data_IF_538342439273
#
_entry.id   IF_538342439273
#
_cell.length_a   1.000
_cell.length_b   1.000
_cell.length_c   1.000
_cell.angle_alpha   90.00
_cell.angle_beta   90.00
_cell.angle_gamma   90.00
#
_symmetry.space_group_name_H-M   'P 1'
#
loop_
_entity.id
_entity.type
_entity.pdbx_description
1 polymer ?
#
# COMPACT_ATOMS: atom_id res chain seq x y z
N UNK A 1 -15.91 14.47 3.78
CA UNK A 1 -15.49 15.60 3.21
C UNK A 1 -15.34 14.72 1.41
N UNK A 2 -15.79 14.84 0.57
CA UNK A 2 -15.48 14.56 -0.42
C UNK A 2 -13.98 14.18 -1.16
N UNK A 3 -12.95 12.86 -1.72
CA UNK A 3 -12.38 13.29 -2.13
C UNK A 3 -11.81 13.38 -3.36
N UNK A 4 -12.33 13.04 -4.53
CA UNK A 4 -12.23 13.88 -6.02
C UNK A 4 -13.96 13.42 -6.40
N UNK A 5 -14.15 14.25 -7.02
CA UNK A 5 -15.18 14.78 -8.14
C UNK A 5 -16.60 14.32 -7.14
N UNK A 6 -16.60 14.99 -5.76
CA UNK A 6 -17.88 14.64 -4.65
C UNK A 6 -17.72 13.32 -4.12
N UNK A 7 -17.24 12.56 -4.65
CA UNK A 7 -17.35 11.40 -4.25
C UNK A 7 -16.31 10.96 -2.98
N UNK A 8 -16.73 9.72 -2.03
CA UNK A 8 -16.06 9.49 -1.15
C UNK A 8 -14.95 8.46 -1.32
N UNK A 9 -13.94 8.57 -0.70
CA UNK A 9 -12.87 7.63 -1.24
C UNK A 9 -12.86 6.25 -0.11
N UNK A 10 -13.03 4.95 -0.41
CA UNK A 10 -12.85 3.79 0.51
C UNK A 10 -11.79 3.02 -0.15
N UNK A 11 -10.57 2.71 0.74
CA UNK A 11 -9.49 2.13 0.92
C UNK A 11 -9.21 1.40 1.58
N UNK A 12 -8.68 0.29 1.45
CA UNK A 12 -8.40 -1.24 2.08
C UNK A 12 -6.75 -1.22 1.88
N UNK A 13 -6.29 -1.92 3.14
CA UNK A 13 -4.47 -2.22 2.98
C UNK A 13 -4.65 -3.86 2.85
N UNK A 14 -3.70 -4.04 1.72
CA UNK A 14 -3.07 -5.01 1.76
C UNK A 14 -1.43 -5.42 1.74
N UNK A 15 -1.11 -6.41 2.56
CA UNK A 15 0.64 -6.45 2.64
C UNK A 15 0.94 -7.87 2.18
N UNK A 16 0.95 -8.03 0.64
CA UNK A 16 1.05 -9.47 0.39
C UNK A 16 2.97 -9.75 1.11
N UNK A 17 2.69 -10.77 1.47
CA UNK A 17 4.08 -11.42 1.37
C UNK A 17 5.39 -11.73 0.61
N UNK A 18 6.37 -10.39 0.26
CA UNK A 18 7.42 -10.71 -0.82
C UNK A 18 7.83 -12.28 -1.47
N UNK A 19 8.10 -13.14 -0.07
CA UNK A 19 8.67 -14.31 0.04
C UNK A 19 7.98 -15.14 0.27
N UNK A 20 6.19 -15.12 -0.19
CA UNK A 20 5.11 -15.98 -0.34
C UNK A 20 5.33 -17.07 -1.30
N UNK A 21 5.29 -18.41 -0.95
CA UNK A 21 5.65 -19.47 -2.10
C UNK A 21 4.59 -18.93 -3.48
N UNK A 22 3.41 -18.65 -3.48
CA UNK A 22 2.67 -18.07 -4.51
C UNK A 22 3.15 -16.96 -5.12
N UNK A 23 3.76 -16.13 -4.36
CA UNK A 23 4.33 -14.72 -5.03
C UNK A 23 5.84 -15.10 -5.47
N UNK A 24 6.20 -15.55 -4.85
CA UNK A 24 8.08 -15.30 -5.09
C UNK A 24 8.48 -15.99 -6.34
N UNK A 25 7.75 -16.45 -7.59
CA UNK A 25 8.13 -17.16 -8.94
C UNK A 25 7.67 -15.09 -9.84
N UNK A 26 6.90 -14.81 -9.08
CA UNK A 26 7.19 -13.63 -9.59
C UNK A 26 7.81 -12.40 -8.86
N UNK A 27 8.04 -12.22 -7.94
CA UNK A 27 8.62 -10.96 -6.91
C UNK A 27 10.33 -11.39 -7.00
N UNK A 28 10.80 -12.59 -7.66
CA UNK A 28 12.04 -12.71 -7.91
C UNK A 28 12.65 -12.21 -9.15
N UNK A 29 11.49 -12.08 -9.93
CA UNK A 29 12.02 -11.86 -11.70
C UNK A 29 11.57 -9.87 -11.44
N UNK A 30 10.56 -9.63 -11.13
CA UNK A 30 10.11 -7.86 -10.77
C UNK A 30 9.36 -7.30 -9.61
N UNK A 31 9.93 -6.69 -8.59
CA UNK A 31 10.02 -5.88 -7.51
C UNK A 31 8.06 -5.58 -7.62
N UNK A 32 7.40 -5.90 -6.54
CA UNK A 32 6.20 -4.72 -6.48
C UNK A 32 5.24 -5.84 -6.89
N UNK A 33 5.19 -6.98 -7.83
CA UNK A 33 4.49 -8.10 -8.19
C UNK A 33 3.62 -8.49 -7.53
N UNK A 34 3.88 -8.53 -6.34
CA UNK A 34 2.83 -9.48 -5.34
C UNK A 34 1.94 -8.29 -4.90
N UNK A 35 2.13 -7.19 -4.56
CA UNK A 35 1.58 -5.84 -4.62
C UNK A 35 0.67 -5.18 -5.13
N UNK A 36 0.78 -5.68 -6.83
CA UNK A 36 0.13 -5.33 -8.37
C UNK A 36 -0.70 -6.46 -8.26
N UNK A 37 -0.36 -7.72 -8.02
CA UNK A 37 -1.30 -8.86 -8.02
C UNK A 37 -2.20 -8.78 -7.27
N UNK A 38 -2.31 -7.92 -5.74
CA UNK A 38 -3.10 -8.08 -5.08
C UNK A 38 -4.24 -6.85 -4.99
N UNK A 39 -3.55 -5.59 -5.77
CA UNK A 39 -4.41 -4.66 -5.92
C UNK A 39 -5.60 -4.82 -7.17
N UNK A 40 -4.86 -6.00 -7.87
CA UNK A 40 -6.26 -6.43 -9.46
C UNK A 40 -7.13 -6.81 -8.68
N UNK A 41 -6.72 -8.19 -7.50
CA UNK A 41 -7.54 -8.64 -7.08
C UNK A 41 -8.56 -7.87 -5.70
N UNK A 42 -7.99 -7.27 -5.31
CA UNK A 42 -9.08 -5.85 -4.66
C UNK A 42 -9.66 -5.22 -5.54
N UNK A 43 -9.40 -4.90 -6.78
CA UNK A 43 -9.99 -3.88 -7.73
C UNK A 43 -11.28 -4.77 -8.30
N UNK A 44 -10.78 -6.35 -8.64
CA UNK A 44 -12.11 -6.94 -9.12
C UNK A 44 -12.86 -7.18 -8.02
N UNK A 45 -12.43 -7.24 -6.59
CA UNK A 45 -13.55 -7.82 -5.61
C UNK A 45 -14.60 -6.47 -5.18
N UNK A 46 -14.05 -5.37 -5.28
CA UNK A 46 -14.71 -3.63 -5.07
C UNK A 46 -15.13 -2.97 -5.87
N UNK A 47 -14.24 -2.95 -7.11
CA UNK A 47 -14.32 -1.55 -7.58
C UNK A 47 -15.62 -1.28 -8.54
N UNK A 48 -16.40 -2.23 -8.42
CA UNK A 48 -17.60 -2.51 -8.53
C UNK A 48 -18.71 -2.41 -7.76
N UNK A 49 -18.18 -2.30 -6.45
CA UNK A 49 -18.81 -3.01 -5.06
C UNK A 49 -19.62 -1.46 -4.61
N UNK A 50 -18.93 -0.63 -5.00
CA UNK A 50 -19.20 0.50 -3.82
C UNK A 50 -19.52 1.37 -5.17
N UNK A 51 -20.93 1.79 -6.09
CA UNK A 51 -21.15 2.61 -7.02
C UNK A 51 -21.13 4.03 -6.58
N UNK A 52 -21.31 4.96 -5.34
CA UNK A 52 -21.19 5.96 -4.62
C UNK A 52 -19.40 6.29 -4.05
N UNK A 53 -18.84 5.45 -4.38
CA UNK A 53 -17.38 5.56 -3.91
C UNK A 53 -16.55 5.33 -4.78
N UNK A 54 -14.92 6.06 -4.80
CA UNK A 54 -13.87 5.63 -5.33
C UNK A 54 -13.31 4.49 -4.50
N UNK A 55 -13.15 3.63 -4.84
CA UNK A 55 -12.33 2.18 -4.66
C UNK A 55 -10.77 2.36 -4.67
N UNK A 56 -9.70 2.35 -3.96
CA UNK A 56 -8.83 2.46 -4.27
C UNK A 56 -8.03 1.24 -3.11
N UNK A 57 -7.09 0.08 -3.41
CA UNK A 57 -6.71 -0.76 -2.75
C UNK A 57 -5.01 -0.01 -2.76
N UNK A 58 -4.77 -0.16 -1.20
CA UNK A 58 -3.32 0.38 -1.03
C UNK A 58 -2.71 -1.07 -0.85
N UNK A 59 -1.49 -1.30 -1.86
CA UNK A 59 -0.92 -2.66 -1.86
C UNK A 59 0.33 -2.21 -1.82
N UNK A 60 0.93 -2.90 -0.67
CA UNK A 60 2.50 -2.87 0.03
C UNK A 60 3.20 -4.19 -0.01
N UNK A 61 4.01 -4.38 -0.52
CA UNK A 61 4.52 -6.14 -0.05
C UNK A 61 5.27 -5.77 1.11
N UNK A 62 5.10 -6.58 1.82
CA UNK A 62 6.36 -6.82 3.21
C UNK A 62 7.74 -6.08 2.98
N UNK A 63 8.76 -6.41 2.08
CA UNK A 63 9.87 -5.97 2.06
C UNK A 63 9.58 -4.52 1.79
N UNK A 64 8.34 -3.83 1.25
CA UNK A 64 8.24 -2.53 0.98
C UNK A 64 7.73 -2.45 -0.24
N UNK A 65 8.26 -2.99 -1.36
CA UNK A 65 7.78 -2.31 -2.66
C UNK A 65 6.35 -2.33 -2.64
N UNK A 66 5.51 -1.24 -3.37
CA UNK A 66 3.91 -0.67 -3.58
C UNK A 66 3.87 -0.97 -5.36
N UNK A 67 2.22 -1.56 -5.03
CA UNK A 67 1.74 -0.71 -6.72
C UNK A 67 1.53 0.82 -6.96
N UNK A 68 2.10 0.91 -8.06
CA UNK A 68 1.70 1.74 -8.59
C UNK A 68 0.73 2.94 -8.64
N UNK A 69 -0.07 2.65 -8.26
CA UNK A 69 -1.68 3.20 -7.91
C UNK A 69 -1.57 3.83 -6.16
N UNK A 70 -0.85 3.02 -5.16
CA UNK A 70 -0.61 3.23 -3.93
C UNK A 70 0.58 4.53 -4.25
N UNK A 71 1.39 4.28 -5.00
CA UNK A 71 2.73 5.12 -4.85
C UNK A 71 2.36 6.71 -5.09
N UNK A 72 1.65 6.02 -6.41
CA UNK A 72 0.90 7.33 -6.81
C UNK A 72 -0.21 8.29 -5.94
N UNK A 73 -1.21 8.06 -4.81
CA UNK A 73 -2.24 8.06 -4.30
C UNK A 73 -1.19 8.93 -3.24
N UNK A 74 -0.03 7.78 -2.74
CA UNK A 74 0.68 8.63 -1.03
C UNK A 74 1.14 9.86 -2.06
N UNK A 75 1.50 10.05 -2.74
CA UNK A 75 1.66 11.13 -3.45
C UNK A 75 1.34 12.40 -3.77
N UNK A 76 0.15 11.96 -4.15
CA UNK A 76 -1.22 13.06 -3.60
C UNK A 76 -1.39 13.52 -2.59
N UNK A 77 -1.60 12.73 -1.93
CA UNK A 77 -2.02 12.87 -0.54
C UNK A 77 -0.76 14.09 0.27
N UNK A 78 1.09 13.42 -0.02
CA UNK A 78 1.42 14.61 1.01
C UNK A 78 1.33 15.51 0.15
N UNK A 79 1.17 15.79 -1.67
CA UNK A 79 1.46 17.23 -2.37
C UNK A 79 0.32 18.18 -1.51
N UNK A 80 -1.08 17.34 -1.85
CA UNK A 80 -2.27 18.18 -0.93
C UNK A 80 -2.38 18.86 0.54
N UNK A 81 -1.25 18.28 1.64
CA UNK A 81 -0.60 18.42 2.49
C UNK A 81 -0.07 19.88 2.14
N UNK A 82 1.10 20.24 1.68
CA UNK A 82 1.94 20.89 1.02
C UNK A 82 0.97 22.12 0.68
N UNK A 83 0.63 21.81 -0.15
CA UNK A 83 -0.66 23.19 -0.85
C UNK A 83 -1.82 23.29 0.31
N UNK A 84 -2.14 22.51 1.38
CA UNK A 84 -3.56 23.41 2.35
C UNK A 84 -2.15 24.00 3.24
N UNK A 85 -1.12 23.68 3.77
CA UNK A 85 -0.14 24.39 4.59
C UNK A 85 0.28 25.10 4.20
N UNK A 86 0.85 25.86 2.70
CA UNK A 86 0.93 26.73 2.02
C UNK A 86 2.93 26.80 2.31
N UNK A 87 3.37 25.64 2.99
CA UNK A 87 4.74 25.48 2.88
C UNK A 87 5.40 24.08 2.33
N UNK A 88 5.61 24.41 1.22
CA UNK A 88 6.28 23.08 0.30
C UNK A 88 7.24 22.26 1.02
N UNK A 89 7.62 22.67 1.70
CA UNK A 89 8.44 21.59 3.38
C UNK A 89 7.99 20.77 3.91
N UNK A 90 6.44 20.80 3.84
CA UNK A 90 5.88 20.15 4.31
C UNK A 90 5.97 18.49 3.54
N UNK A 91 5.91 18.82 2.45
CA UNK A 91 5.74 17.49 0.88
C UNK A 91 6.60 16.21 1.52
N UNK A 92 7.98 16.97 1.88
CA UNK A 92 9.39 16.37 2.32
C UNK A 92 8.74 15.47 4.05
N UNK A 93 8.46 16.47 4.49
CA UNK A 93 8.01 16.08 6.27
C UNK A 93 6.78 15.19 6.18
N UNK A 94 5.80 15.39 5.63
CA UNK A 94 4.60 14.20 5.28
C UNK A 94 5.56 12.76 4.34
N UNK A 95 6.12 13.20 3.42
CA UNK A 95 6.72 11.99 2.74
C UNK A 95 7.65 10.98 3.59
N UNK A 96 8.47 11.70 4.71
CA UNK A 96 9.38 11.09 4.98
C UNK A 96 8.28 10.01 6.73
N UNK A 97 7.23 11.07 6.59
CA UNK A 97 7.03 10.86 7.93
C UNK A 97 5.89 9.68 8.10
N UNK A 98 5.48 9.30 6.51
CA UNK A 98 4.97 8.04 6.27
C UNK A 98 5.46 6.88 5.83
N UNK A 99 6.99 7.56 5.36
CA UNK A 99 7.85 6.36 5.50
C UNK A 99 8.52 5.59 6.50
N UNK A 100 8.14 6.29 7.77
CA UNK A 100 8.88 6.13 8.80
C UNK A 100 7.59 4.94 9.52
N UNK A 101 6.49 5.73 9.46
CA UNK A 101 5.31 4.50 9.93
C UNK A 101 5.17 3.45 9.57
N UNK A 102 5.33 3.42 7.76
CA UNK A 102 4.90 2.34 7.29
C UNK A 102 6.41 1.41 7.39
N UNK A 103 7.47 2.02 7.51
CA UNK A 103 8.95 0.81 7.66
C UNK A 103 8.58 0.15 9.33
N UNK A 104 8.19 1.36 10.26
CA UNK A 104 8.01 0.39 11.65
C UNK A 104 6.49 -0.41 11.50
N UNK A 105 6.01 -0.27 10.54
CA UNK A 105 4.53 -1.64 10.33
C UNK A 105 5.47 -2.56 10.01
N UNK A 106 5.61 -2.76 8.70
CA UNK A 106 6.29 -3.48 7.33
C UNK A 106 7.43 -4.53 8.68
N UNK A 107 8.17 -3.54 9.65
CA UNK A 107 8.80 -4.68 10.31
C UNK A 107 8.10 -5.51 11.05
N UNK A 108 6.97 -4.93 11.88
CA UNK A 108 6.01 -6.18 12.59
C UNK A 108 5.96 -7.15 11.60
N UNK A 109 5.22 -7.25 10.66
CA UNK A 109 4.51 -8.00 9.54
C UNK A 109 6.15 -8.74 9.10
N UNK A 110 7.33 -8.30 9.09
CA UNK A 110 8.34 -9.55 8.43
C UNK A 110 8.50 -10.31 9.91
N UNK A 111 8.76 -9.81 11.08
CA UNK A 111 8.67 -10.29 12.57
C UNK A 111 8.21 -11.63 12.48
N UNK A 112 6.56 -11.09 11.87
CA UNK A 112 5.46 -12.56 12.52
C UNK A 112 5.78 -13.52 11.42
N UNK A 113 5.86 -12.75 9.69
CA UNK A 113 5.73 -13.74 9.28
C UNK A 113 7.23 -14.96 9.33
N UNK A 114 8.18 -14.55 10.04
CA UNK A 114 9.74 -15.43 10.34
C UNK A 114 9.40 -16.47 11.20
N UNK A 115 8.27 -15.39 12.57
CA UNK A 115 7.82 -16.61 13.79
C UNK A 115 7.23 -17.63 13.02
N UNK A 116 6.12 -17.47 12.21
CA UNK A 116 4.77 -18.45 11.68
C UNK A 116 5.46 -19.85 10.82
N UNK A 117 6.72 -18.90 9.77
CA UNK A 117 7.63 -20.34 9.23
C UNK A 117 8.44 -20.98 9.82
N UNK A 118 8.67 -20.45 11.04
CA UNK A 118 9.23 -21.46 11.68
C UNK A 118 8.60 -21.99 12.74
N UNK A 119 8.10 -22.05 13.28
CA UNK A 119 6.83 -22.83 13.66
C UNK A 119 6.22 -24.00 13.32
N UNK A 120 6.21 -23.37 11.73
CA UNK A 120 5.62 -24.63 10.76
C UNK A 120 6.90 -25.87 10.13
N UNK A 121 8.22 -25.28 10.75
CA UNK A 121 9.12 -26.14 10.54
C UNK A 121 9.45 -27.06 11.88
N UNK A 122 9.05 -27.29 12.79
CA UNK A 122 9.38 -28.09 13.58
C UNK A 122 7.56 -29.34 14.24
#
# INVERSE_FOLDING_TARGET
MPWRAGRCLAWDVTVPGTLAERYVNLTSKECGLAAARAADEKMKKYGNALPSMEFLPICIEVLGPMDPNTLKFLNEICKMISVRSGDSRELFFATNHISCLLQRFLRVCVFENIQLNADMCN
#
